data_IF_587371427856
#
_entry.id   IF_587371427856
#
_cell.length_a   1.000
_cell.length_b   1.000
_cell.length_c   1.000
_cell.angle_alpha   90.00
_cell.angle_beta   90.00
_cell.angle_gamma   90.00
#
_symmetry.space_group_name_H-M   'P 1'
#
loop_
_entity.id
_entity.type
_entity.pdbx_description
1 polymer ?
#
# COMPACT_ATOMS: atom_id res chain seq x y z
N UNK A 1 10.80 -15.50 -10.53
CA UNK A 1 9.87 -14.83 -10.91
C UNK A 1 10.66 -13.54 -11.67
N UNK A 2 11.63 -12.69 -11.42
CA UNK A 2 12.40 -11.61 -11.71
C UNK A 2 13.08 -12.21 -12.89
N UNK A 3 14.16 -12.80 -12.65
CA UNK A 3 15.18 -13.67 -13.65
C UNK A 3 14.31 -13.95 -14.89
N UNK A 4 13.29 -14.28 -15.17
CA UNK A 4 12.86 -15.08 -15.67
C UNK A 4 11.88 -13.59 -16.92
N UNK A 5 10.89 -12.91 -16.37
CA UNK A 5 10.57 -11.25 -16.89
C UNK A 5 11.92 -10.82 -17.47
N UNK A 6 12.68 -10.31 -16.79
CA UNK A 6 13.83 -9.88 -17.48
C UNK A 6 14.64 -10.67 -18.65
N UNK A 7 14.77 -11.99 -18.93
CA UNK A 7 15.23 -12.47 -19.92
C UNK A 7 14.27 -12.61 -20.86
N UNK A 8 12.76 -12.72 -20.38
CA UNK A 8 11.71 -12.48 -21.78
C UNK A 8 12.00 -10.97 -22.57
N UNK A 9 11.94 -10.43 -21.63
CA UNK A 9 11.84 -8.89 -22.08
C UNK A 9 13.27 -8.54 -22.91
N UNK A 10 14.59 -9.09 -22.55
CA UNK A 10 16.00 -9.03 -23.59
C UNK A 10 15.58 -9.73 -24.46
N UNK A 11 14.37 -10.40 -24.79
CA UNK A 11 14.39 -11.59 -26.17
C UNK A 11 13.61 -10.64 -26.34
N UNK A 12 12.16 -9.96 -26.16
CA UNK A 12 11.48 -9.40 -26.77
C UNK A 12 12.18 -7.75 -27.56
N UNK A 13 12.88 -7.27 -26.78
CA UNK A 13 13.62 -6.17 -27.07
C UNK A 13 14.92 -6.41 -28.48
N UNK A 14 15.00 -7.63 -27.79
CA UNK A 14 16.15 -7.95 -29.28
C UNK A 14 15.69 -8.78 -30.50
N UNK A 15 13.97 -9.08 -30.09
CA UNK A 15 13.64 -9.78 -31.44
C UNK A 15 12.22 -9.44 -31.71
N UNK A 16 12.13 -7.90 -32.25
CA UNK A 16 10.85 -7.62 -31.60
C UNK A 16 9.86 -8.04 -32.52
N UNK A 17 9.89 -8.32 -33.79
CA UNK A 17 9.24 -8.92 -34.55
C UNK A 17 9.25 -10.30 -34.82
N UNK A 18 9.61 -11.13 -33.73
CA UNK A 18 9.49 -12.79 -33.53
C UNK A 18 7.92 -12.73 -33.61
N UNK A 19 7.57 -14.33 -33.97
CA UNK A 19 6.44 -14.98 -33.72
C UNK A 19 6.21 -15.20 -32.12
N UNK A 20 7.49 -15.03 -31.35
CA UNK A 20 6.83 -15.60 -29.98
C UNK A 20 7.19 -14.19 -29.29
N UNK A 21 7.14 -12.64 -29.84
CA UNK A 21 6.66 -11.68 -29.26
C UNK A 21 5.76 -12.06 -27.88
N UNK A 22 4.23 -12.07 -28.95
CA UNK A 22 3.23 -11.75 -28.10
C UNK A 22 3.08 -12.67 -27.09
N UNK A 23 3.31 -14.07 -27.34
CA UNK A 23 3.45 -15.33 -26.34
C UNK A 23 4.87 -14.67 -25.22
N UNK A 24 5.69 -13.77 -25.35
CA UNK A 24 6.72 -13.53 -24.61
C UNK A 24 5.98 -12.65 -23.47
N UNK A 25 5.46 -11.07 -24.13
CA UNK A 25 4.43 -10.71 -23.27
C UNK A 25 3.24 -10.94 -22.44
N UNK A 26 2.46 -11.98 -22.56
CA UNK A 26 1.66 -12.51 -22.01
C UNK A 26 2.38 -13.23 -20.88
N UNK A 27 3.48 -13.89 -21.28
CA UNK A 27 4.27 -14.50 -19.68
C UNK A 27 4.68 -13.57 -19.20
N UNK A 28 5.40 -12.21 -19.58
CA UNK A 28 5.80 -11.33 -19.00
C UNK A 28 4.83 -10.65 -18.01
N UNK A 29 3.40 -10.87 -18.76
CA UNK A 29 2.53 -10.27 -17.95
C UNK A 29 1.83 -11.25 -16.70
N UNK A 30 1.47 -11.99 -16.97
CA UNK A 30 1.08 -13.63 -15.63
C UNK A 30 2.03 -13.50 -14.73
N UNK A 31 4.18 -13.07 -14.64
CA UNK A 31 4.64 -13.33 -13.97
C UNK A 31 4.50 -11.85 -13.04
N UNK A 32 4.50 -10.66 -13.71
CA UNK A 32 4.29 -9.63 -12.71
C UNK A 32 2.78 -9.75 -11.95
N UNK A 33 1.88 -10.25 -12.47
CA UNK A 33 0.53 -10.17 -11.65
C UNK A 33 0.83 -11.16 -10.26
N UNK A 34 1.76 -12.15 -10.46
CA UNK A 34 2.66 -12.97 -9.66
C UNK A 34 3.12 -12.40 -8.75
N UNK A 35 3.69 -11.39 -9.42
CA UNK A 35 4.92 -10.34 -7.95
C UNK A 35 4.04 -9.81 -7.64
N UNK A 36 3.12 -9.28 -7.74
CA UNK A 36 2.10 -8.05 -7.40
C UNK A 36 1.26 -8.75 -6.26
N UNK A 37 0.66 -10.21 -6.51
CA UNK A 37 -0.35 -11.23 -5.61
C UNK A 37 0.82 -11.33 -4.67
N UNK A 38 1.61 -11.51 -4.78
CA UNK A 38 2.89 -11.96 -3.76
C UNK A 38 3.08 -10.90 -2.48
N UNK A 39 3.39 -10.07 -3.37
CA UNK A 39 3.61 -8.08 -2.23
C UNK A 39 2.86 -8.10 -1.32
N UNK A 40 1.48 -8.43 -1.81
CA UNK A 40 0.13 -7.39 -1.03
C UNK A 40 -0.26 -8.70 -0.11
N UNK A 41 0.05 -9.98 -0.37
CA UNK A 41 0.32 -10.84 0.33
C UNK A 41 0.67 -10.58 1.45
N UNK A 42 2.16 -10.71 1.56
CA UNK A 42 2.99 -10.05 2.57
C UNK A 42 2.58 -8.99 3.12
N UNK A 43 2.13 -7.86 2.42
CA UNK A 43 2.06 -7.09 3.53
C UNK A 43 0.37 -7.42 4.40
N UNK A 44 -0.32 -7.59 3.84
CA UNK A 44 -1.51 -8.19 4.61
C UNK A 44 -1.27 -9.40 5.53
N UNK A 45 -0.16 -10.20 5.65
CA UNK A 45 -0.05 -11.00 6.33
C UNK A 45 0.66 -10.32 7.58
N UNK A 46 1.83 -9.34 7.31
CA UNK A 46 2.32 -8.86 8.67
C UNK A 46 1.01 -7.93 9.23
N UNK A 47 0.17 -7.23 8.43
CA UNK A 47 -1.08 -6.70 9.08
C UNK A 47 -1.61 -7.79 10.05
N UNK A 48 -2.24 -9.21 9.77
CA UNK A 48 -2.65 -10.31 10.65
C UNK A 48 -2.06 -10.61 11.78
N UNK A 49 -0.55 -10.45 11.75
CA UNK A 49 0.01 -10.73 12.60
C UNK A 49 0.43 -9.47 13.76
N UNK A 50 -0.25 -8.18 13.17
CA UNK A 50 0.13 -7.26 14.06
C UNK A 50 1.42 -6.30 14.19
N UNK A 51 1.74 -6.92 12.81
CA UNK A 51 3.89 -6.49 13.32
C UNK A 51 3.16 -4.85 12.00
N UNK A 52 2.37 -3.86 12.69
CA UNK A 52 1.83 -3.07 12.11
C UNK A 52 3.25 -1.91 11.47
N UNK A 53 4.22 -2.03 11.91
CA UNK A 53 5.31 -1.25 11.51
C UNK A 53 5.92 -1.71 9.77
N UNK A 54 5.75 -3.33 10.07
CA UNK A 54 6.09 -3.73 8.55
C UNK A 54 5.28 -3.98 8.29
N UNK A 55 3.82 -4.03 7.77
CA UNK A 55 2.43 -3.95 7.32
C UNK A 55 2.66 -2.54 6.75
N UNK A 56 3.02 -1.99 7.32
CA UNK A 56 3.21 -0.18 6.65
C UNK A 56 4.23 0.20 5.26
N UNK A 57 5.38 -0.86 6.32
CA UNK A 57 6.46 -0.45 5.25
C UNK A 57 6.00 -1.25 3.53
N UNK A 58 5.83 -2.69 4.02
CA UNK A 58 5.00 -3.28 2.91
C UNK A 58 4.21 -2.98 1.88
N UNK A 59 3.30 -2.37 2.59
CA UNK A 59 1.78 -1.74 1.60
C UNK A 59 2.04 -0.60 1.24
N UNK A 60 3.34 0.63 1.68
CA UNK A 60 4.37 1.58 0.86
C UNK A 60 5.10 0.99 -0.07
N UNK A 61 5.53 -0.08 0.04
CA UNK A 61 6.56 -0.93 -0.87
C UNK A 61 5.64 -1.52 -2.35
N UNK A 62 4.18 -2.00 -1.89
CA UNK A 62 3.33 -2.41 -3.04
C UNK A 62 3.10 -1.12 -3.97
N UNK A 63 2.28 -0.03 -2.96
CA UNK A 63 1.65 1.00 -3.97
C UNK A 63 2.69 1.43 -4.71
N UNK A 64 4.35 1.62 -4.15
CA UNK A 64 5.57 2.52 -5.14
C UNK A 64 5.68 1.56 -6.31
N UNK A 65 5.65 0.22 -5.94
CA UNK A 65 6.34 -0.91 -7.01
C UNK A 65 5.37 -0.89 -7.81
N UNK A 66 3.75 -1.14 -7.89
CA UNK A 66 2.33 -1.50 -8.46
C UNK A 66 1.69 -0.68 -8.38
N UNK A 67 1.75 0.84 -9.51
CA UNK A 67 1.04 1.92 -9.45
C UNK A 67 0.08 1.65 -9.86
N UNK A 68 -0.26 0.79 -10.57
CA UNK A 68 -1.55 0.26 -11.80
C UNK A 68 -2.02 -1.06 -11.51
N UNK A 69 -1.81 -1.34 -10.14
CA UNK A 69 -2.68 -2.47 -9.80
C UNK A 69 -3.58 -2.39 -9.08
N UNK A 70 -4.72 -3.94 -9.57
CA UNK A 70 -5.59 -3.74 -9.42
C UNK A 70 -6.44 -3.86 -7.66
N UNK A 71 -5.35 -3.99 -7.12
CA UNK A 71 -5.00 -4.01 -5.73
C UNK A 71 -4.99 -2.43 -4.94
N UNK A 72 -5.03 -1.72 -5.77
CA UNK A 72 -4.01 -0.58 -5.24
C UNK A 72 -4.72 0.44 -4.02
N UNK A 73 -6.50 0.43 -4.51
CA UNK A 73 -7.45 0.97 -3.66
C UNK A 73 -7.13 -0.02 -2.17
N UNK A 74 -7.06 -1.25 -2.34
CA UNK A 74 -7.21 -1.81 -0.73
C UNK A 74 -5.77 -1.84 -0.65
N UNK A 75 -4.58 -1.74 -1.29
CA UNK A 75 -3.54 -1.22 -0.42
C UNK A 75 -3.28 -0.27 0.60
N UNK A 76 -3.94 1.32 -0.17
CA UNK A 76 -3.99 2.02 0.32
C UNK A 76 -4.96 2.00 1.64
N UNK A 77 -6.23 1.08 1.72
CA UNK A 77 -6.70 1.60 3.10
C UNK A 77 -6.60 0.50 3.73
N UNK A 78 -5.73 -0.78 3.39
CA UNK A 78 -5.05 -1.24 4.32
C UNK A 78 -4.17 -0.72 4.92
N UNK A 79 -3.09 -0.21 4.26
CA UNK A 79 -2.10 1.09 4.88
C UNK A 79 -2.87 1.99 5.98
N UNK A 80 -4.45 2.49 5.45
CA UNK A 80 -4.86 3.28 6.76
C UNK A 80 -4.76 3.04 7.96
N UNK A 81 -5.34 1.63 7.64
CA UNK A 81 -5.55 0.78 9.21
C UNK A 81 -4.48 0.13 9.80
N UNK A 82 -3.79 0.15 9.13
CA UNK A 82 -2.54 -0.45 9.62
C UNK A 82 -1.32 0.98 10.41
N UNK A 83 -1.87 2.18 9.90
CA UNK A 83 -0.88 3.13 10.71
C UNK A 83 -2.23 3.78 11.58
N UNK A 84 -3.24 3.07 11.71
CA UNK A 84 -4.50 3.40 12.40
C UNK A 84 -4.14 2.87 14.20
N UNK A 85 -3.80 1.54 13.78
CA UNK A 85 -3.53 -0.01 14.69
C UNK A 85 -2.15 0.78 15.52
N UNK A 86 -1.15 1.36 14.61
CA UNK A 86 -0.04 1.54 14.93
C UNK A 86 0.01 3.09 16.20
N UNK A 87 -1.13 3.62 15.83
CA UNK A 87 -1.42 4.92 16.32
C UNK A 87 -1.84 4.53 18.20
N UNK A 88 -3.01 4.07 17.51
CA UNK A 88 -3.65 3.67 19.08
C UNK A 88 -2.69 2.99 20.13
N UNK A 89 -2.32 2.09 19.31
CA UNK A 89 -1.16 1.24 20.13
C UNK A 89 0.07 1.83 20.59
N UNK A 90 0.52 3.30 20.24
CA UNK A 90 1.54 3.59 20.64
C UNK A 90 1.39 4.17 22.35
N UNK A 91 2.75 4.89 22.74
CA UNK A 91 2.88 5.72 24.17
C UNK A 91 2.59 7.02 23.35
N UNK A 92 1.95 7.76 24.12
CA UNK A 92 1.48 9.59 23.45
C UNK A 92 3.20 10.33 23.22
N UNK A 93 4.31 10.10 23.41
CA UNK A 93 5.54 10.78 23.06
C UNK A 93 5.69 10.42 21.56
N UNK A 94 4.72 9.53 20.79
CA UNK A 94 4.78 8.80 19.45
C UNK A 94 3.44 8.96 18.90
N UNK A 95 2.62 9.25 19.26
CA UNK A 95 1.12 9.41 18.66
C UNK A 95 0.87 10.70 17.95
N UNK A 96 1.17 11.56 17.94
CA UNK A 96 1.48 13.30 17.60
C UNK A 96 2.00 12.31 15.52
N UNK A 97 3.32 12.48 15.65
CA UNK A 97 3.93 11.56 14.45
C UNK A 97 3.06 11.04 13.38
N UNK A 98 2.42 9.73 14.30
CA UNK A 98 1.85 8.86 13.58
C UNK A 98 0.52 8.91 13.39
N UNK A 99 0.04 10.11 14.06
CA UNK A 99 -1.54 10.56 13.44
C UNK A 99 -1.40 11.62 12.29
N UNK A 100 -0.59 12.44 12.54
CA UNK A 100 0.34 13.18 11.48
C UNK A 100 0.41 12.39 9.89
N UNK A 101 1.07 11.04 9.92
CA UNK A 101 1.61 10.21 8.72
C UNK A 101 0.00 9.64 8.65
N UNK A 102 -1.03 9.25 9.66
CA UNK A 102 -1.98 8.33 8.87
C UNK A 102 -2.98 9.56 8.32
N UNK A 103 -2.88 10.79 9.05
CA UNK A 103 -3.92 12.36 7.91
C UNK A 103 -2.95 12.10 6.56
N UNK A 104 -2.22 11.89 6.36
CA UNK A 104 -1.28 12.25 5.09
C UNK A 104 -1.71 11.18 4.33
N UNK A 105 -1.82 9.91 4.76
CA UNK A 105 -1.89 8.76 4.08
C UNK A 105 -3.53 8.67 3.69
N UNK A 106 -4.32 9.31 4.44
CA UNK A 106 -6.14 9.70 4.15
C UNK A 106 -6.07 10.35 3.08
N UNK A 107 -5.39 11.85 2.94
CA UNK A 107 -4.97 12.51 1.54
C UNK A 107 -4.59 11.65 0.85
N UNK A 108 -3.68 11.68 0.60
CA UNK A 108 -3.00 10.75 -0.50
C UNK A 108 -3.85 9.40 -1.25
N UNK A 109 -4.91 8.53 -0.19
CA UNK A 109 -6.29 7.94 -0.33
C UNK A 109 -6.70 8.60 -1.34
N UNK A 110 -7.81 9.71 -0.27
CA UNK A 110 -8.58 10.39 -1.47
C UNK A 110 -8.08 11.05 -2.74
N UNK A 111 -7.15 11.40 -2.89
CA UNK A 111 -5.98 11.55 -4.02
C UNK A 111 -6.20 10.97 -5.65
N UNK A 112 -6.32 9.59 -4.82
CA UNK A 112 -6.10 8.37 -5.88
C UNK A 112 -7.56 7.87 -5.72
N UNK A 113 -8.39 7.71 -5.15
CA UNK A 113 -9.67 7.41 -4.71
C UNK A 113 -11.02 8.19 -3.92
N UNK A 114 -11.45 9.06 -4.64
CA UNK A 114 -12.00 10.05 -4.29
C UNK A 114 -13.61 9.21 -3.85
N UNK A 115 -13.84 8.41 -5.10
CA UNK A 115 -15.14 7.44 -5.06
C UNK A 115 -15.42 6.20 -4.28
N UNK A 116 -13.84 5.99 -3.20
CA UNK A 116 -13.79 4.28 -2.81
C UNK A 116 -14.90 4.03 -2.08
N UNK A 117 -15.25 2.70 -2.21
CA UNK A 117 -16.38 1.98 -1.48
C UNK A 117 -15.63 1.95 -0.25
N UNK A 118 -14.69 2.31 0.10
CA UNK A 118 -14.67 2.28 1.47
C UNK A 118 -14.17 4.14 2.24
N UNK A 119 -14.77 4.58 1.21
CA UNK A 119 -14.71 6.40 1.77
C UNK A 119 -14.83 6.36 3.20
N UNK A 120 -16.66 5.72 3.33
CA UNK A 120 -16.74 5.79 4.89
C UNK A 120 -15.91 5.78 6.17
N UNK A 121 -15.41 4.60 5.88
CA UNK A 121 -14.48 3.79 6.89
C UNK A 121 -13.26 4.68 7.01
N UNK A 122 -12.99 4.73 5.75
CA UNK A 122 -11.31 5.60 5.93
C UNK A 122 -11.26 7.18 6.50
N UNK A 123 -12.62 7.63 5.95
CA UNK A 123 -12.78 8.88 6.71
C UNK A 123 -13.46 8.76 8.60
N UNK A 124 -14.15 7.67 9.01
CA UNK A 124 -14.27 7.26 10.24
C UNK A 124 -12.75 6.88 11.26
N UNK A 125 -11.63 6.57 10.20
CA UNK A 125 -10.43 6.44 10.78
C UNK A 125 -9.78 7.67 10.63
N UNK A 126 -9.68 8.56 9.61
CA UNK A 126 -9.23 9.87 9.57
C UNK A 126 -9.64 10.78 11.09
N UNK A 127 -10.66 10.73 11.28
CA UNK A 127 -11.36 11.68 12.32
C UNK A 127 -10.50 11.15 13.94
N UNK A 128 -10.87 9.88 13.33
CA UNK A 128 -9.98 9.43 15.17
C UNK A 128 -8.91 9.86 15.15
N UNK A 129 -8.07 9.69 14.49
CA UNK A 129 -6.58 10.29 13.98
C UNK A 129 -6.97 11.79 14.44
N UNK A 130 -7.81 12.61 13.99
CA UNK A 130 -7.77 14.21 14.18
C UNK A 130 -8.25 14.37 15.87
N UNK A 131 -8.86 13.41 16.82
CA UNK A 131 -9.37 13.57 17.82
C UNK A 131 -7.77 13.38 18.46
N UNK A 132 -7.60 12.48 18.39
CA UNK A 132 -6.29 11.65 19.05
C UNK A 132 -4.99 12.76 18.95
N UNK A 133 -4.79 13.65 17.91
CA UNK A 133 -3.87 14.85 17.70
C UNK A 133 -4.16 16.14 18.90
N UNK A 134 -5.91 16.26 18.75
CA UNK A 134 -6.22 17.26 19.61
C UNK A 134 -5.76 17.45 21.16
N UNK A 135 -6.62 16.15 21.35
CA UNK A 135 -5.66 15.50 22.45
C UNK A 135 -4.60 15.80 23.25
N UNK A 136 -3.52 15.22 22.34
CA UNK A 136 -1.99 15.26 22.69
C UNK A 136 -1.78 17.21 22.87
N UNK A 137 -2.54 18.07 21.77
CA UNK A 137 -2.09 18.80 21.51
C UNK A 137 -2.64 19.68 22.90
N UNK A 138 -3.78 19.90 23.82
CA UNK A 138 -4.44 19.92 24.93
C UNK A 138 -3.56 19.85 26.14
N UNK A 139 -3.11 18.73 26.07
CA UNK A 139 -2.33 18.14 27.40
C UNK A 139 -0.53 18.92 27.70
N UNK A 140 -0.47 19.54 26.64
CA UNK A 140 0.82 20.08 26.80
C UNK A 140 0.86 21.48 26.71
N UNK A 141 -0.41 22.10 27.63
CA UNK A 141 -0.84 23.44 28.52
C UNK A 141 -0.98 22.98 30.24
#
# INVERSE_FOLDING_TARGET
TKKAINQLQLFVNQYPYSSYTDSCYVLIGKLNYKLEQKAYAIAKQYFHMELYKSAIVAFDNFINDYPSSSLLEDAFFNLLKARYMLLVNSVDSKKSERASQLTETYVRFMDYFPDSRYLKEAEAIYEKALKEKEKIQGQKI
#
